data_IF_836364739176
#
_entry.id   IF_836364739176
#
_cell.length_a   1.000
_cell.length_b   1.000
_cell.length_c   1.000
_cell.angle_alpha   90.00
_cell.angle_beta   90.00
_cell.angle_gamma   90.00
#
_symmetry.space_group_name_H-M   'P 1'
#
loop_
_entity.id
_entity.type
_entity.pdbx_description
1 polymer ?
#
# COMPACT_ATOMS: atom_id res chain seq x y z
N UNK A 1 37.29 -56.76 -82.03
CA UNK A 1 36.07 -56.15 -82.53
C UNK A 1 35.82 -55.73 -81.20
N UNK A 2 35.68 -54.03 -81.31
CA UNK A 2 34.74 -53.09 -81.64
C UNK A 2 33.94 -52.33 -80.72
N UNK A 3 33.86 -51.41 -80.44
CA UNK A 3 33.80 -50.20 -80.72
C UNK A 3 33.79 -49.60 -79.32
N UNK A 4 34.43 -48.15 -79.11
CA UNK A 4 33.54 -46.61 -78.51
C UNK A 4 32.59 -46.28 -79.28
N UNK A 5 31.67 -45.46 -79.14
CA UNK A 5 31.07 -44.11 -79.53
C UNK A 5 31.09 -43.14 -78.54
N UNK A 6 31.77 -41.88 -78.08
CA UNK A 6 31.28 -40.95 -78.25
C UNK A 6 30.15 -39.82 -78.00
N UNK A 7 30.48 -39.44 -76.30
CA UNK A 7 29.67 -38.17 -75.91
C UNK A 7 28.50 -37.32 -76.94
N UNK A 8 27.44 -36.98 -76.11
CA UNK A 8 27.23 -35.89 -76.04
C UNK A 8 26.83 -34.95 -75.21
N UNK A 9 26.98 -33.62 -74.47
CA UNK A 9 27.12 -33.32 -73.78
C UNK A 9 25.44 -32.38 -73.74
N UNK A 10 24.78 -32.25 -72.60
CA UNK A 10 24.01 -31.16 -72.13
C UNK A 10 23.76 -30.58 -70.81
N UNK A 11 24.32 -29.15 -71.03
CA UNK A 11 24.22 -28.35 -69.84
C UNK A 11 22.87 -28.22 -69.74
N UNK A 12 22.49 -27.91 -68.32
CA UNK A 12 21.16 -27.84 -67.54
C UNK A 12 21.81 -27.27 -66.46
N UNK A 13 22.28 -26.32 -66.02
CA UNK A 13 22.57 -25.36 -65.07
C UNK A 13 21.02 -25.44 -64.61
N UNK A 14 20.82 -25.89 -63.18
CA UNK A 14 19.86 -25.04 -62.58
C UNK A 14 20.04 -24.80 -61.20
N UNK A 15 20.86 -23.57 -61.29
CA UNK A 15 21.16 -23.04 -59.59
C UNK A 15 19.62 -22.60 -59.14
N UNK A 16 19.55 -23.52 -57.94
CA UNK A 16 18.32 -23.58 -57.66
C UNK A 16 18.86 -22.17 -56.51
N UNK A 17 18.38 -21.49 -56.42
CA UNK A 17 18.54 -20.03 -55.31
C UNK A 17 17.74 -20.33 -54.46
N UNK A 18 18.06 -21.23 -53.22
CA UNK A 18 17.54 -20.92 -52.29
C UNK A 18 17.41 -19.75 -51.81
N UNK A 19 15.85 -18.97 -51.61
CA UNK A 19 15.65 -18.31 -50.50
C UNK A 19 15.86 -18.25 -49.17
N UNK A 20 16.86 -17.76 -48.89
CA UNK A 20 17.18 -17.97 -47.39
C UNK A 20 16.14 -16.91 -46.86
N UNK A 21 14.97 -17.19 -46.80
CA UNK A 21 14.26 -16.52 -46.06
C UNK A 21 14.34 -16.83 -44.18
N UNK A 22 15.25 -16.31 -43.89
CA UNK A 22 14.57 -15.59 -41.93
C UNK A 22 14.56 -16.87 -41.20
N UNK A 23 15.07 -17.30 -40.49
CA UNK A 23 14.55 -17.51 -39.44
C UNK A 23 15.55 -16.82 -38.65
N UNK A 24 14.71 -15.54 -38.02
CA UNK A 24 14.72 -14.45 -36.94
C UNK A 24 14.95 -16.03 -35.92
N UNK A 25 16.11 -15.98 -34.98
CA UNK A 25 16.30 -16.46 -33.67
C UNK A 25 15.54 -16.08 -33.14
N UNK A 26 14.14 -16.73 -32.59
CA UNK A 26 13.50 -16.64 -31.29
C UNK A 26 14.20 -15.27 -30.32
N UNK A 27 13.84 -14.40 -30.02
CA UNK A 27 14.05 -13.43 -29.42
C UNK A 27 12.82 -13.30 -28.36
N UNK A 28 12.35 -14.67 -27.81
CA UNK A 28 11.36 -14.69 -26.45
C UNK A 28 12.05 -15.59 -25.66
N UNK A 29 13.16 -14.94 -25.45
CA UNK A 29 13.19 -15.90 -23.83
C UNK A 29 11.61 -15.35 -23.43
N UNK A 30 11.04 -15.93 -22.25
CA UNK A 30 10.00 -16.18 -22.07
C UNK A 30 10.15 -15.13 -20.73
N UNK A 31 9.85 -14.15 -21.05
CA UNK A 31 9.72 -13.07 -20.56
C UNK A 31 8.62 -13.23 -19.05
N UNK A 32 9.75 -13.59 -17.97
CA UNK A 32 9.00 -13.87 -16.86
C UNK A 32 8.41 -12.59 -16.01
N UNK A 33 6.80 -12.17 -16.35
CA UNK A 33 6.00 -11.24 -16.33
C UNK A 33 5.74 -11.04 -14.97
N UNK A 34 6.26 -11.96 -14.24
CA UNK A 34 5.22 -11.95 -12.88
C UNK A 34 6.20 -10.85 -11.86
N UNK A 35 7.13 -9.62 -12.60
CA UNK A 35 7.72 -9.19 -11.55
C UNK A 35 7.59 -7.95 -10.96
N UNK A 36 6.75 -7.64 -10.06
CA UNK A 36 6.61 -6.31 -9.02
C UNK A 36 7.88 -5.86 -8.75
N UNK A 37 8.31 -4.64 -8.99
CA UNK A 37 9.20 -3.88 -8.41
C UNK A 37 9.23 -2.43 -8.62
N UNK A 38 10.02 -1.76 -8.55
CA UNK A 38 10.21 -0.12 -7.39
C UNK A 38 11.51 0.17 -8.13
N UNK A 39 11.49 1.18 -8.96
CA UNK A 39 12.62 1.86 -9.56
C UNK A 39 12.51 3.35 -9.32
N UNK A 40 14.08 3.64 -9.40
CA UNK A 40 14.49 4.96 -9.78
C UNK A 40 14.04 5.38 -10.88
N UNK A 41 13.76 7.14 -11.61
CA UNK A 41 14.33 7.26 -13.02
C UNK A 41 15.82 7.20 -13.20
N UNK A 42 16.14 7.15 -14.23
CA UNK A 42 17.42 7.01 -14.94
C UNK A 42 18.12 8.60 -14.93
N UNK A 43 17.68 9.36 -14.77
CA UNK A 43 17.84 10.60 -14.50
C UNK A 43 17.88 11.09 -13.06
N UNK A 44 18.76 10.46 -12.03
CA UNK A 44 18.57 10.90 -10.59
C UNK A 44 18.04 12.87 -10.61
N UNK A 45 18.57 13.80 -11.08
CA UNK A 45 17.91 15.16 -10.89
C UNK A 45 16.39 15.43 -11.37
N UNK A 46 15.78 14.98 -11.59
CA UNK A 46 14.63 14.80 -11.94
C UNK A 46 13.30 14.54 -10.45
N UNK A 47 12.94 15.95 -10.17
CA UNK A 47 11.61 15.84 -9.18
C UNK A 47 10.98 14.99 -9.63
N UNK A 48 9.65 14.70 -9.00
CA UNK A 48 8.53 14.20 -8.94
C UNK A 48 7.05 15.55 -9.78
N UNK A 49 7.51 16.86 -9.36
CA UNK A 49 6.78 17.23 -9.66
C UNK A 49 7.02 17.62 -11.04
N UNK A 50 8.05 17.06 -11.77
CA UNK A 50 8.24 18.07 -13.20
C UNK A 50 7.99 16.63 -14.26
N UNK A 51 7.62 15.62 -13.45
CA UNK A 51 7.31 14.25 -14.61
C UNK A 51 5.86 13.62 -14.15
N UNK A 52 5.07 14.08 -13.24
CA UNK A 52 3.84 13.94 -13.14
C UNK A 52 2.28 14.26 -14.21
N UNK A 53 2.55 15.28 -15.67
CA UNK A 53 2.16 15.36 -16.34
C UNK A 53 2.72 14.36 -17.28
N UNK A 54 3.89 13.81 -17.41
CA UNK A 54 4.21 12.78 -18.38
C UNK A 54 3.39 11.88 -18.78
N UNK A 55 3.54 11.59 -19.71
CA UNK A 55 3.44 9.78 -20.12
C UNK A 55 4.25 8.71 -19.40
N UNK A 56 3.74 7.85 -18.44
CA UNK A 56 4.37 7.14 -17.39
C UNK A 56 5.19 6.09 -18.84
N UNK A 57 4.61 5.62 -19.22
CA UNK A 57 5.50 4.70 -20.57
C UNK A 57 6.97 5.28 -20.94
N UNK A 58 6.70 6.78 -21.16
CA UNK A 58 8.12 7.34 -21.66
C UNK A 58 9.04 7.82 -20.88
N UNK A 59 8.55 7.59 -19.32
CA UNK A 59 9.86 7.41 -18.33
C UNK A 59 10.95 6.85 -18.63
N UNK A 60 12.20 7.05 -18.58
CA UNK A 60 13.61 6.30 -18.59
C UNK A 60 13.71 5.93 -17.32
N UNK A 61 13.56 4.49 -16.86
CA UNK A 61 14.22 4.24 -15.56
C UNK A 61 15.63 3.65 -15.62
N UNK A 62 16.17 3.09 -14.51
CA UNK A 62 17.37 2.81 -14.33
C UNK A 62 16.92 1.30 -14.74
N UNK A 63 18.64 0.84 -15.13
CA UNK A 63 18.43 -0.51 -15.66
C UNK A 63 18.19 -1.89 -14.58
N UNK A 64 18.34 -1.31 -13.60
CA UNK A 64 18.19 -2.27 -12.09
C UNK A 64 16.87 -1.70 -11.21
N UNK A 65 15.87 -2.69 -10.60
CA UNK A 65 14.95 -2.61 -9.50
C UNK A 65 16.32 -1.64 -8.25
N UNK A 66 15.24 -0.63 -7.95
CA UNK A 66 15.82 -0.31 -6.42
C UNK A 66 15.00 -1.46 -5.37
N UNK A 67 14.06 -1.87 -5.00
CA UNK A 67 13.25 -3.08 -4.80
C UNK A 67 12.48 -4.01 -5.69
N UNK A 68 12.25 -5.36 -5.52
CA UNK A 68 12.14 -6.36 -6.02
C UNK A 68 11.48 -7.60 -5.38
N UNK A 69 10.82 -8.31 -6.01
CA UNK A 69 10.15 -9.20 -5.41
C UNK A 69 11.03 -10.11 -4.53
N UNK A 70 12.53 -10.62 -4.80
CA UNK A 70 13.54 -10.71 -4.13
C UNK A 70 13.23 -10.61 -2.99
N UNK A 71 13.34 -9.44 -2.77
CA UNK A 71 13.53 -8.30 -1.30
C UNK A 71 12.43 -8.31 -0.22
N UNK A 72 10.86 -8.75 -1.17
CA UNK A 72 10.00 -9.11 -0.28
C UNK A 72 9.32 -10.27 0.56
N UNK A 73 9.13 -10.44 1.56
CA UNK A 73 8.51 -11.30 2.48
C UNK A 73 7.05 -11.13 1.61
N UNK A 74 6.24 -10.22 2.32
CA UNK A 74 5.22 -10.01 2.04
C UNK A 74 4.40 -8.89 1.79
N UNK A 75 3.21 -8.68 0.95
CA UNK A 75 2.76 -7.16 0.49
C UNK A 75 1.72 -7.08 0.79
N UNK A 76 1.29 -6.39 2.22
CA UNK A 76 -0.01 -6.29 2.67
C UNK A 76 -0.84 -5.28 1.75
N UNK A 77 -1.41 -5.57 1.15
CA UNK A 77 -2.53 -4.90 -0.16
C UNK A 77 -3.56 -4.29 0.77
N UNK A 78 -4.51 -4.18 1.46
CA UNK A 78 -5.02 -3.47 2.42
C UNK A 78 -4.38 -1.90 2.70
N UNK A 79 -2.72 -1.95 3.45
CA UNK A 79 -2.37 -0.99 3.97
C UNK A 79 -1.30 -0.44 3.01
N UNK A 80 -0.64 -1.17 2.23
CA UNK A 80 0.33 -1.01 1.43
C UNK A 80 1.89 -0.85 2.02
N UNK A 81 1.79 -1.81 3.04
CA UNK A 81 2.91 -1.96 4.01
C UNK A 81 3.57 -2.90 3.37
N UNK A 82 4.46 -3.13 2.24
CA UNK A 82 6.02 -3.88 2.38
C UNK A 82 6.73 -4.52 3.36
N UNK A 83 6.72 -5.73 3.72
CA UNK A 83 7.53 -6.58 4.70
C UNK A 83 8.46 -6.95 3.75
N UNK A 84 9.82 -6.55 4.39
CA UNK A 84 11.15 -7.26 3.69
C UNK A 84 11.84 -7.96 4.26
N UNK A 85 12.42 -8.69 3.72
CA UNK A 85 13.25 -10.05 4.15
C UNK A 85 14.16 -9.51 4.90
N UNK A 86 15.10 -8.51 4.36
CA UNK A 86 15.97 -7.76 5.25
C UNK A 86 15.81 -6.38 5.71
N UNK A 87 16.44 -5.59 6.42
CA UNK A 87 16.17 -4.34 7.11
C UNK A 87 16.27 -3.10 5.59
N UNK A 88 15.77 -2.01 6.38
CA UNK A 88 15.80 -0.93 5.15
C UNK A 88 17.30 -0.44 5.34
N UNK A 89 17.64 -0.85 6.37
CA UNK A 89 19.23 -0.62 5.65
C UNK A 89 19.72 -0.58 4.52
N UNK A 90 19.50 -1.89 4.10
CA UNK A 90 19.83 -2.37 2.57
C UNK A 90 19.59 -1.33 1.58
N UNK A 91 17.91 -0.48 1.87
CA UNK A 91 17.73 0.18 0.93
C UNK A 91 18.03 2.09 1.10
N UNK A 92 18.40 2.03 2.35
CA UNK A 92 18.32 3.64 2.84
C UNK A 92 19.70 4.18 2.81
N UNK A 93 20.19 4.58 2.76
CA UNK A 93 21.78 5.04 2.93
C UNK A 93 21.52 5.65 4.45
N UNK A 94 22.38 5.47 5.72
CA UNK A 94 22.16 6.34 7.02
C UNK A 94 21.11 6.24 8.02
N UNK A 95 20.13 4.95 7.43
CA UNK A 95 18.60 4.69 7.72
C UNK A 95 19.14 4.65 9.67
N UNK A 96 20.10 4.37 10.37
CA UNK A 96 20.74 4.17 11.62
C UNK A 96 20.36 5.27 12.40
N UNK A 97 21.02 6.53 11.49
CA UNK A 97 21.92 7.87 12.03
C UNK A 97 21.06 8.41 12.40
N UNK A 98 20.17 9.08 11.05
CA UNK A 98 19.30 9.82 10.95
C UNK A 98 17.97 9.45 10.25
N UNK A 99 17.07 9.36 11.14
CA UNK A 99 15.74 8.93 10.43
C UNK A 99 15.22 10.27 9.29
N UNK A 100 15.90 10.53 8.51
CA UNK A 100 15.92 11.58 7.81
C UNK A 100 16.38 11.38 6.35
N UNK A 101 15.17 11.43 5.20
CA UNK A 101 16.17 11.60 3.81
C UNK A 101 17.38 12.07 3.43
N UNK A 102 18.03 12.03 3.11
CA UNK A 102 19.03 12.75 2.10
C UNK A 102 18.83 13.14 1.38
N UNK A 103 18.90 14.79 1.27
CA UNK A 103 18.16 15.99 0.65
C UNK A 103 18.33 15.97 -0.52
N UNK A 104 18.93 15.04 -1.31
CA UNK A 104 19.31 14.37 -2.77
C UNK A 104 17.26 13.33 -2.90
N UNK A 105 16.77 12.79 -1.99
CA UNK A 105 15.76 12.20 -2.17
C UNK A 105 14.74 12.63 -1.84
N UNK A 106 14.30 14.23 -1.38
CA UNK A 106 13.28 15.21 -0.98
C UNK A 106 12.69 15.12 -2.80
N UNK A 107 11.41 14.83 -3.00
CA UNK A 107 11.10 14.86 -3.71
C UNK A 107 11.39 13.59 -4.95
N UNK A 108 12.18 12.80 -4.66
CA UNK A 108 12.43 12.03 -5.73
C UNK A 108 11.43 10.77 -6.21
N UNK A 109 11.69 10.77 -7.25
CA UNK A 109 10.03 10.14 -7.71
C UNK A 109 11.01 8.58 -7.98
N UNK A 110 9.97 7.55 -7.20
CA UNK A 110 9.86 6.44 -7.55
C UNK A 110 8.64 5.71 -8.66
N UNK A 111 8.90 4.65 -9.36
CA UNK A 111 7.85 4.19 -10.21
C UNK A 111 7.93 2.35 -9.81
N UNK A 112 6.59 2.32 -10.01
CA UNK A 112 5.90 0.74 -9.34
C UNK A 112 5.61 0.25 -10.83
N UNK A 113 6.46 -0.76 -11.16
CA UNK A 113 6.17 -1.84 -12.11
C UNK A 113 5.83 -2.88 -11.51
N UNK A 114 4.92 -3.63 -12.84
CA UNK A 114 4.32 -4.66 -12.50
C UNK A 114 3.65 -4.86 -13.41
N UNK A 115 3.60 -6.39 -13.74
CA UNK A 115 3.51 -7.48 -15.61
C UNK A 115 4.69 -6.88 -16.38
N UNK A 116 5.46 -6.07 -16.13
CA UNK A 116 6.32 -5.59 -17.11
C UNK A 116 5.91 -4.53 -17.33
N UNK A 117 4.47 -3.70 -16.93
CA UNK A 117 4.15 -2.28 -17.29
C UNK A 117 4.50 -1.45 -16.17
N UNK A 118 4.64 -0.21 -15.79
CA UNK A 118 4.73 1.28 -15.60
C UNK A 118 2.96 1.42 -15.10
N UNK A 119 3.20 1.00 -13.70
CA UNK A 119 1.53 1.23 -13.31
C UNK A 119 1.49 2.49 -12.76
N UNK A 120 1.95 3.25 -11.63
CA UNK A 120 1.93 4.67 -11.08
C UNK A 120 3.47 5.13 -10.62
N UNK A 121 3.47 6.47 -10.95
CA UNK A 121 4.88 7.29 -9.66
C UNK A 121 4.28 7.77 -8.64
N UNK A 122 5.48 7.58 -7.93
CA UNK A 122 5.21 8.20 -6.12
C UNK A 122 6.71 9.07 -5.91
N UNK A 123 6.37 9.14 -4.46
CA UNK A 123 7.39 10.25 -4.24
C UNK A 123 7.99 10.19 -2.91
N UNK A 124 9.40 10.43 -2.72
CA UNK A 124 9.80 10.34 -1.36
C UNK A 124 9.26 12.07 -1.00
N UNK A 125 8.68 11.48 0.37
CA UNK A 125 7.92 12.76 1.08
C UNK A 125 9.32 13.12 2.51
N UNK A 126 9.91 14.71 2.24
CA UNK A 126 10.31 14.71 3.23
C UNK A 126 9.49 15.71 4.34
N UNK A 127 9.27 15.84 5.59
CA UNK A 127 9.31 17.09 5.91
C UNK A 127 9.59 18.23 6.12
N UNK A 128 10.52 18.92 5.37
CA UNK A 128 11.02 19.68 4.42
C UNK A 128 10.36 20.63 3.78
N UNK A 129 9.11 19.51 3.61
CA UNK A 129 8.39 19.90 2.28
C UNK A 129 7.09 20.64 2.88
N UNK A 130 6.50 21.95 2.64
CA UNK A 130 5.61 22.94 3.10
C UNK A 130 4.32 22.37 1.86
N UNK A 131 4.65 21.63 1.21
CA UNK A 131 3.37 20.84 -0.35
C UNK A 131 2.96 19.58 0.38
N UNK A 132 1.82 19.25 0.31
CA UNK A 132 1.28 17.60 0.17
C UNK A 132 1.71 17.40 -0.79
N UNK A 133 1.59 15.61 -0.71
CA UNK A 133 2.24 14.91 -1.88
C UNK A 133 1.00 14.85 -2.70
N UNK A 134 0.74 15.10 -4.03
CA UNK A 134 -0.20 14.61 -4.87
C UNK A 134 -0.24 13.31 -5.86
N UNK A 135 0.46 12.12 -5.36
CA UNK A 135 0.84 11.25 -5.54
C UNK A 135 0.97 10.42 -4.40
N UNK A 136 1.07 8.83 -4.34
CA UNK A 136 1.51 7.89 -3.50
C UNK A 136 2.64 8.35 -2.62
N UNK A 137 3.38 7.83 -1.69
CA UNK A 137 4.27 8.30 -0.94
C UNK A 137 4.96 7.30 -0.36
N UNK A 138 6.77 7.75 0.05
CA UNK A 138 7.22 7.09 1.18
C UNK A 138 7.52 7.82 1.91
N UNK A 139 7.20 8.15 3.09
CA UNK A 139 7.01 9.12 4.15
C UNK A 139 8.57 9.01 4.99
N UNK A 140 9.24 10.28 5.19
CA UNK A 140 10.59 10.23 6.07
C UNK A 140 9.76 9.94 7.36
N UNK A 141 9.25 10.54 8.36
CA UNK A 141 8.17 9.94 9.53
C UNK A 141 8.29 8.45 9.22
N UNK A 142 7.27 7.53 8.16
CA UNK A 142 6.92 6.40 8.50
C UNK A 142 8.05 5.65 8.29
N UNK A 143 9.59 6.10 7.39
CA UNK A 143 10.39 5.09 7.19
C UNK A 143 11.31 4.92 8.81
N UNK A 144 11.08 5.83 9.76
CA UNK A 144 12.04 5.84 11.12
C UNK A 144 10.32 5.43 11.80
N UNK A 145 8.72 5.07 11.95
CA UNK A 145 8.09 4.56 12.66
C UNK A 145 7.44 4.06 12.21
N UNK A 146 7.82 3.06 11.06
CA UNK A 146 7.73 1.65 10.89
C UNK A 146 8.73 0.96 11.40
N UNK A 147 8.44 -0.50 11.72
CA UNK A 147 9.56 -1.75 11.99
C UNK A 147 10.92 -1.36 11.07
N UNK A 148 11.96 -1.82 10.92
CA UNK A 148 12.86 -1.87 10.64
C UNK A 148 12.74 -2.46 8.83
N UNK A 149 12.01 -3.61 8.95
CA UNK A 149 11.82 -4.77 8.16
C UNK A 149 10.38 -4.67 7.50
N UNK A 150 9.67 -3.02 7.73
CA UNK A 150 8.71 -2.68 7.03
C UNK A 150 9.01 -1.28 6.41
N UNK A 151 8.55 -1.13 4.81
CA UNK A 151 8.32 -0.02 4.09
C UNK A 151 6.97 -0.08 3.95
N UNK A 152 6.23 1.25 3.62
CA UNK A 152 4.90 1.99 3.78
C UNK A 152 5.13 2.85 2.94
N UNK A 153 4.32 2.28 1.59
CA UNK A 153 3.51 3.60 0.50
C UNK A 153 2.39 4.34 0.96
N UNK A 154 2.07 5.24 1.47
CA UNK A 154 0.99 6.32 1.51
C UNK A 154 0.37 6.97 0.34
N UNK A 155 -1.06 6.36 0.65
CA UNK A 155 -1.84 7.58 -0.15
C UNK A 155 -1.97 9.41 -0.59
N UNK A 156 -1.61 8.89 -1.87
CA UNK A 156 -1.56 10.85 -2.19
C UNK A 156 -2.74 11.77 -1.29
N UNK A 157 -2.57 12.45 -0.83
CA UNK A 157 -3.22 13.83 -0.68
C UNK A 157 -4.34 14.52 -1.38
N UNK A 158 -5.89 14.86 -0.85
CA UNK A 158 -6.93 14.67 -1.72
C UNK A 158 -7.71 13.56 -2.06
N UNK A 159 -8.80 13.97 -3.33
CA UNK A 159 -9.38 13.21 -3.72
C UNK A 159 -9.19 12.53 -5.34
N UNK A 160 -7.86 12.08 -5.30
CA UNK A 160 -7.29 11.34 -6.37
C UNK A 160 -7.70 9.95 -6.20
N UNK A 161 -7.76 9.31 -7.08
CA UNK A 161 -8.38 7.93 -6.95
C UNK A 161 -6.87 7.73 -6.66
N UNK A 162 -6.86 6.42 -5.88
CA UNK A 162 -5.60 5.57 -5.16
C UNK A 162 -4.75 4.78 -6.29
N UNK A 163 -3.82 4.68 -6.83
CA UNK A 163 -3.37 4.40 -7.85
C UNK A 163 -2.56 3.30 -7.23
N UNK A 164 -2.55 3.33 -6.08
CA UNK A 164 -1.56 2.12 -5.47
C UNK A 164 -2.50 1.18 -5.70
N UNK A 165 -4.09 1.25 -5.56
CA UNK A 165 -5.01 0.12 -6.07
C UNK A 165 -4.81 -0.42 -7.41
N UNK A 166 -3.65 -0.46 -8.10
CA UNK A 166 -4.05 -0.71 -9.36
C UNK A 166 -3.64 -2.52 -9.85
N UNK A 167 -4.72 -3.15 -10.49
CA UNK A 167 -5.00 -4.73 -10.39
C UNK A 167 -3.71 -5.09 -11.24
N UNK A 168 -2.45 -4.70 -11.63
CA UNK A 168 -1.62 -5.28 -12.65
C UNK A 168 -0.70 -5.54 -11.46
N UNK A 169 -0.58 -4.51 -10.58
CA UNK A 169 0.50 -4.15 -8.80
C UNK A 169 -0.61 -5.89 -8.37
N UNK A 170 -1.71 -5.83 -7.74
CA UNK A 170 -2.31 -6.88 -7.19
C UNK A 170 -2.41 -8.05 -7.90
N UNK A 171 -2.28 -8.97 -9.34
CA UNK A 171 -2.34 -9.59 -9.94
C UNK A 171 -1.15 -9.99 -9.71
N UNK A 172 0.04 -8.99 -10.39
CA UNK A 172 1.62 -9.54 -10.05
C UNK A 172 2.23 -9.56 -8.80
N UNK A 173 1.65 -9.31 -7.24
CA UNK A 173 2.00 -10.03 -6.42
C UNK A 173 0.98 -11.29 -6.24
N UNK A 174 -0.12 -11.80 -6.44
CA UNK A 174 -0.62 -12.58 -6.65
C UNK A 174 -0.04 -13.96 -6.88
N UNK A 175 0.57 -13.90 -8.59
CA UNK A 175 1.02 -14.80 -9.43
C UNK A 175 2.48 -14.87 -8.13
N UNK A 176 3.33 -13.94 -7.93
CA UNK A 176 4.62 -14.16 -7.14
C UNK A 176 4.23 -14.33 -5.71
N UNK A 177 3.55 -15.11 -4.92
CA UNK A 177 2.81 -15.34 -3.87
C UNK A 177 3.13 -14.63 -2.61
N UNK A 178 2.99 -13.11 -3.02
CA UNK A 178 3.09 -12.13 -2.05
C UNK A 178 2.80 -11.43 -1.66
N UNK A 179 1.55 -12.00 -2.38
CA UNK A 179 -0.29 -10.49 -1.73
C UNK A 179 -0.67 -11.52 -0.59
N UNK A 180 -1.15 -10.57 0.48
CA UNK A 180 -1.58 -10.40 1.57
C UNK A 180 -2.57 -9.53 1.14
N UNK A 181 -4.36 -9.97 1.13
CA UNK A 181 -5.03 -9.14 0.96
C UNK A 181 -5.27 -7.90 2.63
N UNK A 182 -5.04 -8.56 3.48
CA UNK A 182 -5.05 -8.08 4.85
C UNK A 182 -6.86 -7.59 5.48
N UNK A 183 -7.35 -6.73 5.99
CA UNK A 183 -8.25 -6.32 6.38
C UNK A 183 -9.12 -5.17 5.57
N UNK A 184 -10.53 -5.24 5.52
CA UNK A 184 -11.23 -4.40 5.06
C UNK A 184 -12.27 -3.55 6.46
N UNK A 185 -12.78 -2.39 6.31
CA UNK A 185 -13.43 -1.75 7.63
C UNK A 185 -14.99 -1.17 6.50
N UNK A 186 -15.93 -2.14 7.68
CA UNK A 186 -17.41 -1.19 7.56
C UNK A 186 -17.73 -0.31 8.75
N UNK A 187 -17.98 1.13 8.02
CA UNK A 187 -18.68 1.48 9.35
C UNK A 187 -20.26 1.25 8.88
N UNK A 188 -20.94 0.91 10.21
CA UNK A 188 -22.35 0.18 9.98
C UNK A 188 -23.27 1.20 10.41
N UNK A 189 -23.06 2.04 11.43
CA UNK A 189 -23.80 2.75 12.31
C UNK A 189 -23.31 3.82 12.91
N UNK A 190 -23.03 5.27 13.22
CA UNK A 190 -23.38 5.83 14.20
C UNK A 190 -24.94 6.87 14.86
N UNK A 191 -24.45 6.93 16.29
CA UNK A 191 -25.21 7.43 16.74
C UNK A 191 -25.22 8.62 17.74
N UNK A 192 -25.71 9.64 18.32
CA UNK A 192 -25.56 10.17 18.94
C UNK A 192 -26.45 10.24 20.22
N UNK A 193 -25.59 9.80 21.42
CA UNK A 193 -26.37 9.46 22.53
C UNK A 193 -26.74 10.67 23.53
N UNK A 194 -25.78 11.42 23.44
CA UNK A 194 -25.87 12.64 24.62
C UNK A 194 -24.97 13.77 23.50
N UNK A 195 -25.84 14.59 23.32
CA UNK A 195 -25.16 15.82 22.99
C UNK A 195 -25.75 17.25 23.66
N UNK A 196 -24.91 17.22 24.66
CA UNK A 196 -24.50 18.38 25.66
C UNK A 196 -23.26 19.15 25.53
N UNK A 197 -22.36 19.59 26.61
CA UNK A 197 -21.38 20.40 26.01
C UNK A 197 -20.44 19.82 25.85
N UNK A 198 -20.36 18.62 26.13
CA UNK A 198 -19.49 17.45 25.47
C UNK A 198 -20.68 15.98 24.88
N UNK A 199 -20.28 15.46 23.70
CA UNK A 199 -20.71 14.47 22.90
C UNK A 199 -20.89 13.42 23.38
N UNK A 200 -21.51 12.19 23.47
CA UNK A 200 -21.28 10.85 23.59
C UNK A 200 -22.16 10.17 22.10
N UNK A 201 -20.82 9.49 21.47
CA UNK A 201 -21.12 9.47 20.82
C UNK A 201 -20.90 7.63 20.18
N UNK A 202 -21.95 6.68 20.20
CA UNK A 202 -22.15 4.99 19.90
C UNK A 202 -21.71 4.88 18.52
N UNK A 203 -21.00 3.83 17.70
CA UNK A 203 -20.35 3.46 16.27
C UNK A 203 -20.47 1.96 16.48
N UNK A 204 -20.83 1.73 15.32
CA UNK A 204 -21.13 0.06 14.84
C UNK A 204 -20.12 -0.02 13.82
N UNK A 205 -18.67 -1.31 14.02
CA UNK A 205 -17.88 -0.98 12.81
C UNK A 205 -17.79 -2.42 12.77
N UNK A 206 -17.54 -3.23 11.42
CA UNK A 206 -17.23 -4.65 10.99
C UNK A 206 -16.10 -4.35 10.30
N UNK A 207 -14.91 -5.16 10.79
CA UNK A 207 -13.55 -6.07 10.51
C UNK A 207 -13.72 -7.25 9.80
N UNK A 208 -13.55 -7.37 8.44
CA UNK A 208 -13.41 -8.56 7.78
C UNK A 208 -11.96 -8.86 7.65
N UNK A 209 -11.72 -10.00 7.61
CA UNK A 209 -10.00 -10.59 7.42
C UNK A 209 -10.52 -11.41 6.01
N UNK A 210 -9.82 -10.26 5.21
CA UNK A 210 -9.42 -10.80 3.81
C UNK A 210 -8.25 -11.96 3.27
N UNK A 211 -7.20 -11.58 4.26
CA UNK A 211 -5.93 -12.78 4.11
C UNK A 211 -6.32 -14.33 4.25
N UNK A 212 -5.32 -14.81 4.13
CA UNK A 212 -5.33 -16.59 4.41
C UNK A 212 -4.40 -16.94 6.00
N UNK A 213 -3.97 -15.80 6.48
CA UNK A 213 -3.13 -15.22 7.62
C UNK A 213 -4.51 -15.13 8.64
N UNK A 214 -4.65 -16.02 9.67
CA UNK A 214 -5.61 -15.31 10.98
C UNK A 214 -4.54 -14.06 11.17
N UNK A 215 -5.42 -12.65 11.50
CA UNK A 215 -4.92 -11.50 11.99
C UNK A 215 -5.46 -11.48 13.21
N UNK A 216 -4.49 -10.57 13.71
CA UNK A 216 -4.42 -9.81 15.27
C UNK A 216 -4.27 -8.77 15.55
N UNK A 217 -5.91 -7.67 15.77
CA UNK A 217 -6.06 -6.64 15.72
C UNK A 217 -6.69 -5.75 16.98
N UNK A 218 -5.98 -4.79 17.42
CA UNK A 218 -6.99 -3.95 18.58
C UNK A 218 -8.26 -4.18 18.93
N UNK A 219 -8.71 -4.79 20.15
CA UNK A 219 -10.60 -4.91 20.38
C UNK A 219 -10.78 -3.96 21.36
N UNK A 220 -11.78 -3.14 21.21
CA UNK A 220 -12.30 -2.08 22.35
C UNK A 220 -12.74 -2.86 23.24
N UNK A 221 -13.28 -4.34 23.60
CA UNK A 221 -14.16 -4.76 24.21
C UNK A 221 -12.72 -5.42 25.42
N UNK A 222 -12.03 -5.83 25.03
CA UNK A 222 -10.23 -6.07 26.01
C UNK A 222 -10.07 -5.23 26.40
N UNK A 223 -9.56 -3.90 25.64
CA UNK A 223 -9.08 -2.93 25.91
C UNK A 223 -8.91 -1.79 26.64
N UNK A 224 -11.22 -1.61 26.31
CA UNK A 224 -12.01 -0.65 26.91
C UNK A 224 -12.09 0.71 25.79
N UNK A 225 -12.78 1.24 25.47
CA UNK A 225 -13.20 2.46 24.67
C UNK A 225 -12.33 3.72 25.12
N UNK A 226 -12.53 4.02 26.15
CA UNK A 226 -11.04 5.15 26.30
C UNK A 226 -9.90 5.06 25.95
N UNK A 227 -9.30 3.37 26.05
CA UNK A 227 -7.48 3.18 25.23
C UNK A 227 -7.91 3.17 23.97
N UNK A 228 -9.14 2.60 23.17
CA UNK A 228 -9.27 2.33 21.62
C UNK A 228 -9.40 3.75 21.33
N UNK A 229 -9.81 4.48 21.94
CA UNK A 229 -9.67 5.92 21.61
C UNK A 229 -8.30 6.37 21.42
N UNK A 230 -7.52 6.36 22.01
CA UNK A 230 -6.14 7.02 21.93
C UNK A 230 -5.49 6.58 20.78
N UNK A 231 -6.21 4.85 19.94
CA UNK A 231 -5.32 4.91 18.84
C UNK A 231 -6.24 5.47 17.59
N UNK A 232 -7.21 5.48 17.90
CA UNK A 232 -8.21 5.68 16.86
C UNK A 232 -9.02 6.93 16.40
N UNK A 233 -8.80 7.33 17.60
CA UNK A 233 -9.40 8.95 17.32
C UNK A 233 -11.27 8.82 17.60
N UNK A 234 -11.34 7.76 17.19
CA UNK A 234 -12.93 7.92 16.79
C UNK A 234 -13.76 8.14 15.84
N UNK A 235 -14.79 8.18 15.25
CA UNK A 235 -15.45 7.96 13.85
C UNK A 235 -15.09 9.94 13.69
N UNK A 236 -14.68 10.33 12.62
CA UNK A 236 -15.12 11.70 12.40
C UNK A 236 -16.08 11.88 11.95
N UNK A 237 -16.88 13.20 11.95
CA UNK A 237 -17.87 13.92 11.56
C UNK A 237 -17.94 14.69 10.82
N UNK A 238 -18.09 14.87 9.51
CA UNK A 238 -18.04 15.94 8.54
C UNK A 238 -19.57 16.68 7.92
N UNK A 239 -19.94 17.73 8.69
CA UNK A 239 -21.24 18.47 8.59
C UNK A 239 -20.96 18.85 6.98
N UNK A 240 -21.94 18.22 6.39
CA UNK A 240 -22.50 18.40 4.63
C UNK A 240 -22.37 20.11 4.05
N UNK A 241 -22.70 20.91 4.97
CA UNK A 241 -23.12 22.36 5.13
C UNK A 241 -22.11 23.43 4.76
N UNK A 242 -21.54 22.79 6.17
CA UNK A 242 -20.33 23.97 6.27
C UNK A 242 -18.93 23.06 6.14
N UNK A 243 -18.55 21.95 6.20
CA UNK A 243 -17.54 20.95 5.61
C UNK A 243 -16.85 21.28 6.75
N UNK A 244 -17.30 21.27 7.74
CA UNK A 244 -16.21 21.62 9.45
C UNK A 244 -16.40 20.04 9.74
N UNK A 245 -15.18 19.59 10.31
CA UNK A 245 -15.12 18.12 10.71
C UNK A 245 -14.79 18.40 12.19
N UNK A 246 -16.03 17.44 13.31
CA UNK A 246 -16.29 17.37 14.10
C UNK A 246 -15.42 15.53 14.80
N UNK A 247 -14.25 15.87 15.57
CA UNK A 247 -13.53 14.62 16.18
C UNK A 247 -13.76 14.62 17.13
N UNK A 248 -13.01 13.68 18.17
CA UNK A 248 -13.09 13.65 19.48
C UNK A 248 -12.01 15.27 20.05
N UNK A 249 -12.28 15.65 20.81
CA UNK A 249 -11.19 16.32 21.50
C UNK A 249 -10.95 16.52 22.81
N UNK A 250 -11.76 15.80 23.84
CA UNK A 250 -11.77 15.86 25.48
C UNK A 250 -11.15 14.56 25.67
N UNK A 251 -10.28 13.81 25.08
CA UNK A 251 -9.67 12.70 25.67
C UNK A 251 -8.92 12.92 26.68
N UNK A 252 -9.75 11.65 27.83
CA UNK A 252 -9.29 11.52 29.21
C UNK A 252 -8.32 10.56 29.33
N UNK A 253 -7.92 9.51 28.25
CA UNK A 253 -6.79 8.68 28.92
C UNK A 253 -5.46 8.91 28.32
N UNK A 254 -4.67 8.78 29.16
CA UNK A 254 -2.83 8.56 29.07
C UNK A 254 -2.43 8.08 28.17
N UNK A 255 -1.33 7.91 27.56
CA UNK A 255 -0.59 7.28 26.73
C UNK A 255 -0.76 5.83 27.70
N UNK A 256 -1.11 4.81 27.38
CA UNK A 256 -1.05 3.71 27.50
C UNK A 256 0.32 2.71 27.02
N UNK A 257 1.76 3.18 27.72
CA UNK A 257 3.04 2.65 27.37
C UNK A 257 3.05 2.14 26.82
N UNK A 258 3.25 0.59 26.98
CA UNK A 258 3.46 -0.67 25.97
C UNK A 258 2.15 -1.34 24.95
N UNK A 259 2.26 -1.40 24.28
CA UNK A 259 1.06 -2.74 23.78
C UNK A 259 0.88 -3.62 24.25
N UNK A 260 0.05 -4.48 24.64
CA UNK A 260 -0.43 -5.71 25.73
C UNK A 260 -0.81 -6.41 24.63
N UNK A 261 -0.68 -7.71 24.72
CA UNK A 261 -1.10 -8.93 23.58
C UNK A 261 -2.37 -9.46 24.29
N UNK A 262 -3.23 -8.63 25.16
CA UNK A 262 -4.35 -9.13 25.61
C UNK A 262 -5.11 -7.75 25.10
N UNK A 263 -4.80 -6.51 24.77
CA UNK A 263 -5.66 -6.23 24.10
C UNK A 263 -6.20 -7.03 22.45
N UNK A 264 -5.86 -7.49 21.69
CA UNK A 264 -6.08 -8.28 20.83
C UNK A 264 -6.98 -9.08 20.67
N UNK A 265 -7.72 -9.11 19.30
CA UNK A 265 -8.86 -10.38 19.54
C UNK A 265 -8.20 -11.04 18.06
N UNK A 266 -8.10 -12.11 17.66
CA UNK A 266 -7.82 -13.06 16.13
C UNK A 266 -9.11 -12.90 15.57
N UNK A 267 -8.47 -12.59 14.56
CA UNK A 267 -9.79 -12.61 13.17
C UNK A 267 -9.16 -14.26 12.49
N UNK A 268 -10.10 -14.96 12.54
CA UNK A 268 -9.61 -16.03 11.72
C UNK A 268 -9.46 -15.55 9.98
N UNK A 269 -8.49 -16.03 8.97
CA UNK A 269 -8.95 -15.84 7.96
C UNK A 269 -10.40 -16.11 7.04
N UNK A 270 -10.68 -15.29 6.68
CA UNK A 270 -12.40 -14.72 5.89
C UNK A 270 -13.26 -15.01 6.51
N UNK A 271 -13.00 -14.34 8.08
CA UNK A 271 -13.90 -14.39 9.08
C UNK A 271 -14.26 -12.70 9.27
N UNK A 272 -15.39 -12.15 10.06
CA UNK A 272 -15.96 -11.20 10.40
C UNK A 272 -15.82 -10.50 11.66
N UNK A 273 -15.30 -9.53 12.27
CA UNK A 273 -15.96 -9.12 13.61
C UNK A 273 -16.63 -8.11 13.41
N UNK A 274 -18.04 -7.78 14.03
CA UNK A 274 -18.30 -6.77 14.41
C UNK A 274 -18.33 -6.04 16.08
N UNK A 275 -18.23 -4.63 16.22
CA UNK A 275 -17.67 -4.14 17.50
C UNK A 275 -18.43 -2.98 17.44
N UNK A 276 -18.87 -2.56 18.60
CA UNK A 276 -19.25 -1.50 18.99
C UNK A 276 -19.21 -0.66 20.11
N UNK A 277 -18.37 0.33 20.09
CA UNK A 277 -18.04 1.36 20.18
C UNK A 277 -18.61 2.74 21.01
N UNK A 278 -18.79 3.15 22.60
CA UNK A 278 -19.50 4.16 22.95
C UNK A 278 -18.83 4.71 23.64
N UNK A 279 -18.31 6.37 23.27
CA UNK A 279 -17.27 7.01 23.32
C UNK A 279 -17.80 8.48 23.65
N UNK A 280 -17.05 9.07 24.85
CA UNK A 280 -17.67 10.47 25.14
C UNK A 280 -16.16 11.19 25.03
N UNK A 281 -16.08 12.06 24.75
CA UNK A 281 -15.38 13.51 24.64
C UNK A 281 -15.59 14.35 23.36
N UNK A 282 -16.87 14.06 22.56
CA UNK A 282 -16.85 14.97 21.40
C UNK A 282 -17.43 16.27 21.80
N UNK A 283 -17.09 17.52 21.11
CA UNK A 283 -17.87 18.91 20.90
C UNK A 283 -18.87 18.56 21.12
N UNK A 284 -19.67 19.75 21.55
CA UNK A 284 -21.13 19.34 21.04
C UNK A 284 -20.98 19.55 19.54
N UNK A 285 -22.17 18.90 19.49
CA UNK A 285 -22.56 18.34 17.80
C UNK A 285 -23.83 19.35 17.43
N UNK A 286 -23.63 20.12 16.38
CA UNK A 286 -24.79 20.65 15.99
C UNK A 286 -25.65 20.21 15.45
N UNK A 287 -27.02 20.39 14.83
CA UNK A 287 -28.17 20.08 14.31
C UNK A 287 -27.51 20.04 12.63
N UNK A 288 -28.00 19.23 11.63
CA UNK A 288 -27.46 18.61 10.45
C UNK A 288 -27.38 17.79 10.22
N UNK A 289 -27.20 17.51 8.54
CA UNK A 289 -26.65 16.30 8.34
C UNK A 289 -25.26 15.99 7.75
N UNK A 290 -24.65 14.91 8.36
CA UNK A 290 -23.05 14.43 8.18
C UNK A 290 -23.06 13.33 7.57
N UNK A 291 -21.83 13.10 7.12
CA UNK A 291 -21.10 12.59 6.36
C UNK A 291 -19.88 12.03 7.94
N UNK A 292 -19.78 10.31 7.95
CA UNK A 292 -19.13 9.66 8.98
C UNK A 292 -18.31 9.11 8.18
N UNK A 293 -16.87 8.77 8.84
CA UNK A 293 -15.97 7.77 8.17
C UNK A 293 -14.84 7.26 9.56
N UNK A 294 -14.63 6.43 9.75
CA UNK A 294 -13.87 5.45 10.63
C UNK A 294 -12.26 5.37 10.02
N UNK A 295 -11.25 5.57 10.47
CA UNK A 295 -9.75 5.09 10.78
C UNK A 295 -9.60 3.90 11.98
N UNK A 296 -8.92 2.77 11.21
CA UNK A 296 -9.07 1.32 12.08
C UNK A 296 -7.43 2.00 11.69
N UNK A 297 -6.73 1.63 12.87
CA UNK A 297 -5.12 1.67 12.74
C UNK A 297 -4.90 0.52 13.77
N UNK A 298 -3.35 -0.43 13.00
CA UNK A 298 -2.85 -1.40 13.29
C UNK A 298 -1.69 -1.01 14.19
N UNK A 299 -0.72 -1.40 14.79
CA UNK A 299 0.03 -0.78 15.95
C UNK A 299 1.32 -1.20 15.10
N UNK A 300 2.55 -0.15 15.18
CA UNK A 300 3.60 -0.78 14.79
C UNK A 300 4.68 -1.51 15.77
N UNK A 301 4.94 -2.57 15.25
CA UNK A 301 5.48 -3.48 16.36
C UNK A 301 6.32 -4.79 15.51
N UNK A 302 7.66 -4.77 16.32
CA UNK A 302 8.72 -5.43 15.65
C UNK A 302 8.49 -6.80 15.55
N UNK A 303 9.13 -7.20 14.18
CA UNK A 303 9.12 -8.48 13.53
C UNK A 303 9.16 -9.93 15.13
N UNK A 304 9.49 -9.42 16.06
CA UNK A 304 9.65 -10.62 17.08
C UNK A 304 8.72 -10.65 17.83
N UNK A 305 7.64 -9.69 18.06
CA UNK A 305 6.08 -9.28 18.60
C UNK A 305 5.35 -9.69 17.53
N UNK A 306 5.56 -9.37 16.12
CA UNK A 306 4.27 -9.24 15.27
C UNK A 306 4.18 -11.05 14.76
N UNK A 307 4.75 -11.63 14.68
CA UNK A 307 4.74 -13.11 14.62
C UNK A 307 4.37 -14.19 15.58
N UNK A 308 2.99 -14.60 15.40
CA UNK A 308 2.50 -15.36 16.45
C UNK A 308 2.77 -16.87 15.73
N UNK A 309 2.47 -17.78 16.71
CA UNK A 309 2.38 -19.31 16.33
C UNK A 309 1.47 -19.50 15.32
N UNK A 310 0.00 -18.64 15.40
CA UNK A 310 -1.38 -19.44 14.30
C UNK A 310 -1.05 -17.88 13.38
N UNK A 311 -1.03 -17.05 13.30
CA UNK A 311 -1.01 -15.56 12.81
C UNK A 311 0.09 -14.29 13.03
N UNK A 312 -0.40 -13.30 12.84
CA UNK A 312 0.71 -11.74 12.99
C UNK A 312 -0.62 -11.02 13.50
N UNK A 313 -0.07 -9.70 14.04
CA UNK A 313 -0.62 -8.81 14.19
C UNK A 313 -0.47 -7.61 13.16
N UNK A 314 -1.30 -7.46 12.42
CA UNK A 314 -1.65 -6.62 11.55
C UNK A 314 -1.38 -5.39 11.65
N UNK A 315 -0.86 -4.78 10.68
CA UNK A 315 -0.09 -3.31 11.10
C UNK A 315 -0.67 -1.93 9.61
N UNK A 316 -0.43 -0.94 10.07
CA UNK A 316 -1.17 -0.33 8.99
C UNK A 316 -2.23 0.65 9.33
N UNK A 317 -2.97 1.38 8.48
CA UNK A 317 -3.77 1.80 9.16
C UNK A 317 -5.37 1.37 7.40
N UNK A 318 -6.52 1.35 7.62
CA UNK A 318 -8.07 1.23 7.02
C UNK A 318 -8.60 2.32 6.99
N UNK A 319 -9.37 2.42 6.26
CA UNK A 319 -10.54 2.86 6.36
C UNK A 319 -11.92 2.51 6.13
N UNK A 320 -13.07 3.08 6.64
CA UNK A 320 -14.33 2.49 6.42
C UNK A 320 -14.89 3.37 5.37
N UNK A 321 -16.20 2.79 4.31
CA UNK A 321 -17.06 3.46 3.84
C UNK A 321 -17.46 4.69 4.44
N UNK A 322 -18.02 5.48 3.81
CA UNK A 322 -18.50 6.76 4.76
C UNK A 322 -19.84 6.34 4.37
N UNK A 323 -20.74 6.98 5.43
CA UNK A 323 -22.02 6.84 6.28
C UNK A 323 -23.04 8.29 6.34
N UNK A 324 -24.19 8.43 6.28
CA UNK A 324 -24.69 9.96 6.28
C UNK A 324 -25.55 9.61 8.00
N UNK A 325 -25.52 10.57 8.59
CA UNK A 325 -26.73 11.04 9.46
C UNK A 325 -27.06 12.31 9.92
N UNK A 326 -28.41 11.96 10.86
CA UNK A 326 -28.71 13.53 10.66
C UNK A 326 -29.03 13.60 11.95
N UNK A 327 -28.42 14.88 12.96
CA UNK A 327 -28.35 15.12 14.41
C UNK A 327 -29.65 16.58 14.42
N UNK A 328 -30.35 16.13 15.01
CA UNK A 328 -31.72 16.56 15.26
C UNK A 328 -31.87 17.39 16.55
#
# INVERSE_FOLDING_TARGET
MCTSPKSLFLLISVLFVILDCSEDKNLFAPCNYSDFSIYFLKDSSIKTSQVLEQDLSKIELQDTPWLSEKDIHFYDFSTHCIYLKTDKSDFFENFKEYYQFPSSWVEKPFVVVAGGERCYIGSFNSGLLSTAPVVPYMDEFDIGGYPEDVMHISKAWGNSQDTRNDERVKNSLIEANLYHAGLSLELNSVVILENADTSTVQYTFTITNNDQDNLYTIDPDLMGSERFHYFTNGVALRNESTQNLLESQYKTTVSPGFLQLEWFTKIESNQSIQKTVTLKGYPKIPKGNYTCDFRFPGPRVKREQRMLTDGRIWMGEIFSNEINIIVN
#
